data_IF_122776111197
#
_entry.id   IF_122776111197
#
_cell.length_a   1.000
_cell.length_b   1.000
_cell.length_c   1.000
_cell.angle_alpha   90.00
_cell.angle_beta   90.00
_cell.angle_gamma   90.00
#
_symmetry.space_group_name_H-M   'P 1'
#
loop_
_entity.id
_entity.type
_entity.pdbx_description
1 polymer ?
#
# COMPACT_ATOMS: atom_id res chain seq x y z
N UNK A 1 -2.54 23.61 3.73
CA UNK A 1 -3.75 22.31 2.69
C UNK A 1 -4.05 21.83 3.56
N UNK A 2 -5.76 21.41 2.83
CA UNK A 2 -6.36 20.72 3.52
C UNK A 2 -6.10 18.83 3.34
N UNK A 3 -5.81 18.37 4.10
CA UNK A 3 -5.93 16.62 4.55
C UNK A 3 -7.21 16.36 4.98
N UNK A 4 -7.61 15.71 3.68
CA UNK A 4 -9.34 14.48 4.62
C UNK A 4 -8.77 14.07 5.96
N UNK A 5 -9.90 13.76 7.02
CA UNK A 5 -9.68 13.25 7.82
C UNK A 5 -8.35 13.95 9.17
N UNK A 6 -7.81 14.67 8.72
CA UNK A 6 -6.69 15.74 9.59
C UNK A 6 -6.58 16.90 9.33
N UNK A 7 -7.32 17.43 10.09
CA UNK A 7 -8.27 18.96 10.16
C UNK A 7 -6.29 19.74 10.38
N UNK A 8 -5.58 19.26 11.60
CA UNK A 8 -4.36 19.88 12.11
C UNK A 8 -3.11 18.92 11.01
N UNK A 9 -3.13 18.96 9.91
CA UNK A 9 -2.56 18.56 8.90
C UNK A 9 -1.11 19.48 8.64
N UNK A 10 -1.36 21.44 8.78
CA UNK A 10 -0.13 21.71 8.38
C UNK A 10 0.99 22.05 9.27
N UNK A 11 0.53 21.71 10.78
CA UNK A 11 0.91 21.32 12.60
C UNK A 11 1.39 20.11 12.03
N UNK A 12 1.39 19.12 12.11
CA UNK A 12 1.78 17.70 12.23
C UNK A 12 2.74 17.68 11.03
N UNK A 13 2.60 17.89 9.94
CA UNK A 13 4.01 18.28 8.83
C UNK A 13 4.60 19.08 9.42
N UNK A 14 4.94 20.05 9.49
CA UNK A 14 5.69 20.77 10.16
C UNK A 14 6.65 20.19 11.19
N UNK A 15 5.87 19.68 12.65
CA UNK A 15 6.38 18.80 13.10
C UNK A 15 7.43 17.89 12.72
N UNK A 16 6.63 16.49 11.74
CA UNK A 16 7.66 15.91 11.35
C UNK A 16 8.42 16.41 10.27
N UNK A 17 8.52 17.55 9.54
CA UNK A 17 9.63 18.20 8.74
C UNK A 17 10.67 18.47 10.13
N UNK A 18 10.59 19.43 10.98
CA UNK A 18 11.49 19.77 11.58
C UNK A 18 12.05 18.81 12.46
N UNK A 19 11.35 17.30 13.15
CA UNK A 19 11.93 16.06 13.44
C UNK A 19 13.38 15.46 12.68
N UNK A 20 12.89 15.40 11.11
CA UNK A 20 13.67 15.19 10.28
C UNK A 20 14.71 15.75 9.93
N UNK A 21 14.79 17.00 10.04
CA UNK A 21 16.14 17.42 10.52
C UNK A 21 17.17 17.72 11.75
N UNK A 22 16.27 16.80 12.87
CA UNK A 22 16.93 16.56 14.12
C UNK A 22 16.51 17.79 14.70
N UNK A 23 15.68 18.63 15.02
CA UNK A 23 14.85 19.69 15.58
C UNK A 23 13.43 19.13 16.34
N UNK A 24 13.02 20.11 17.48
CA UNK A 24 12.18 19.88 18.17
C UNK A 24 11.37 21.02 18.45
N UNK A 25 9.91 21.33 17.84
CA UNK A 25 8.83 22.59 17.97
C UNK A 25 8.51 22.68 19.51
N UNK A 26 8.02 22.15 19.79
CA UNK A 26 7.18 22.09 21.50
C UNK A 26 7.40 20.60 21.74
N UNK A 27 7.10 19.11 21.01
CA UNK A 27 7.43 17.81 21.36
C UNK A 27 7.51 17.08 20.15
N UNK A 28 7.88 16.28 20.85
CA UNK A 28 8.47 14.88 19.79
C UNK A 28 6.78 14.35 18.86
N UNK A 29 7.37 14.16 17.71
CA UNK A 29 6.08 13.28 17.21
C UNK A 29 5.30 12.50 17.50
N UNK A 30 4.52 11.99 17.72
CA UNK A 30 3.73 10.71 17.97
C UNK A 30 2.63 10.40 16.91
N UNK A 31 2.58 9.02 16.59
CA UNK A 31 1.93 8.12 15.59
C UNK A 31 0.31 7.61 16.14
N UNK A 32 -0.59 8.05 16.35
CA UNK A 32 -1.69 7.35 16.83
C UNK A 32 -2.90 6.97 15.69
N UNK A 33 -3.48 6.07 15.95
CA UNK A 33 -4.91 5.78 15.32
C UNK A 33 -5.46 4.79 16.32
N UNK A 34 -6.47 5.32 16.35
CA UNK A 34 -7.83 4.41 16.87
C UNK A 34 -9.07 4.75 16.13
N UNK A 35 -9.77 3.21 16.16
CA UNK A 35 -11.12 3.45 15.42
C UNK A 35 -12.58 4.27 15.70
N UNK A 36 -13.02 5.42 14.91
CA UNK A 36 -14.13 5.92 15.97
C UNK A 36 -15.28 5.28 16.02
N UNK A 37 -15.49 3.85 15.23
CA UNK A 37 -16.53 3.31 15.78
C UNK A 37 -16.16 1.55 16.27
N UNK A 38 -16.49 1.31 17.69
CA UNK A 38 -16.11 -0.19 17.58
C UNK A 38 -16.74 -1.27 16.11
N UNK A 39 -15.74 -1.55 15.70
CA UNK A 39 -15.43 -2.53 14.76
C UNK A 39 -16.09 -4.40 15.04
N UNK A 40 -17.12 -4.23 14.35
CA UNK A 40 -17.69 -5.12 14.47
C UNK A 40 -16.74 -6.37 13.40
N UNK A 41 -16.07 -7.06 14.05
CA UNK A 41 -14.82 -7.66 13.33
C UNK A 41 -15.93 -8.61 12.32
N UNK A 42 -15.94 -8.63 10.93
CA UNK A 42 -16.37 -9.49 10.20
C UNK A 42 -15.59 -10.12 9.76
N UNK A 43 -15.37 -11.43 10.19
CA UNK A 43 -14.36 -12.19 9.69
C UNK A 43 -14.52 -12.25 8.07
N UNK A 44 -13.79 -11.70 7.10
CA UNK A 44 -13.94 -11.69 5.67
C UNK A 44 -14.02 -13.30 5.13
N UNK A 45 -15.35 -13.51 4.91
CA UNK A 45 -14.70 -14.74 4.30
C UNK A 45 -14.33 -14.85 2.86
N UNK A 46 -12.64 -14.49 2.80
CA UNK A 46 -11.99 -14.31 1.70
C UNK A 46 -11.37 -15.82 1.14
N UNK A 47 -11.84 -17.35 1.99
CA UNK A 47 -11.35 -18.19 1.62
C UNK A 47 -12.07 -18.73 0.31
N UNK A 48 -13.01 -17.74 -0.33
CA UNK A 48 -13.86 -18.78 -1.45
C UNK A 48 -13.43 -17.57 -2.65
N UNK A 49 -12.42 -17.05 -2.79
CA UNK A 49 -11.94 -15.89 -3.92
C UNK A 49 -11.34 -17.43 -5.19
N UNK A 50 -12.07 -17.68 -6.38
CA UNK A 50 -10.82 -18.28 -7.59
C UNK A 50 -9.65 -18.02 -7.62
N UNK A 51 -8.99 -18.20 -7.99
CA UNK A 51 -7.39 -17.42 -8.39
C UNK A 51 -7.77 -16.47 -9.30
N UNK A 52 -8.85 -16.62 -10.47
CA UNK A 52 -8.66 -15.32 -11.21
C UNK A 52 -9.62 -14.17 -10.67
N UNK A 53 -10.43 -14.35 -9.22
CA UNK A 53 -10.19 -13.19 -8.35
C UNK A 53 -9.44 -12.79 -7.77
N UNK A 54 -8.29 -13.65 -7.15
CA UNK A 54 -7.58 -13.08 -6.26
C UNK A 54 -6.79 -11.91 -7.55
N UNK A 55 -6.34 -11.79 -8.60
CA UNK A 55 -5.44 -10.95 -9.06
C UNK A 55 -6.65 -9.68 -9.31
N UNK A 56 -7.87 -9.62 -9.44
CA UNK A 56 -8.63 -8.47 -9.43
C UNK A 56 -8.47 -7.99 -7.89
N UNK A 57 -8.77 -8.61 -6.94
CA UNK A 57 -8.60 -8.29 -5.32
C UNK A 57 -6.97 -6.73 -5.44
N UNK A 58 -6.40 -7.49 -5.97
CA UNK A 58 -4.69 -6.97 -6.07
C UNK A 58 -4.78 -5.83 -7.11
N UNK A 59 -5.49 -6.09 -7.92
CA UNK A 59 -5.14 -5.10 -9.27
C UNK A 59 -5.97 -4.39 -9.98
N UNK A 60 -7.60 -4.73 -9.85
CA UNK A 60 -8.78 -3.43 -9.99
C UNK A 60 -8.71 -2.47 -8.92
N UNK A 61 -9.07 -1.33 -9.66
CA UNK A 61 -9.23 0.20 -8.90
C UNK A 61 -10.33 -0.09 -8.22
N UNK A 62 -11.28 -0.43 -9.06
CA UNK A 62 -12.67 -0.71 -8.60
C UNK A 62 -13.30 -1.51 -7.25
N UNK A 63 -12.34 -2.50 -7.09
CA UNK A 63 -12.06 -3.19 -6.17
C UNK A 63 -11.31 -2.70 -4.65
N UNK A 64 -9.83 -2.06 -4.88
CA UNK A 64 -8.95 -1.93 -4.11
C UNK A 64 -9.26 -0.93 -3.50
N UNK A 65 -9.65 0.45 -4.38
CA UNK A 65 -9.63 1.63 -3.59
C UNK A 65 -10.88 2.12 -2.89
N UNK A 66 -11.94 1.56 -2.73
CA UNK A 66 -12.76 1.29 -1.98
C UNK A 66 -13.05 0.60 -0.98
N UNK A 67 -11.84 -0.89 -0.92
CA UNK A 67 -11.44 -1.33 0.62
C UNK A 67 -10.12 -1.06 0.93
N UNK A 68 -9.91 0.09 0.71
CA UNK A 68 -8.70 0.76 1.53
C UNK A 68 -9.39 1.87 1.92
N UNK A 69 -9.99 2.64 1.55
CA UNK A 69 -10.69 4.36 1.84
C UNK A 69 -12.01 3.64 2.98
N UNK A 70 -11.86 2.47 3.15
CA UNK A 70 -13.08 2.23 3.80
C UNK A 70 -12.34 2.17 5.70
N UNK A 71 -11.31 1.53 5.74
CA UNK A 71 -10.45 1.78 7.06
C UNK A 71 -10.46 3.20 7.20
N UNK A 72 -9.86 4.01 6.19
CA UNK A 72 -9.30 5.24 6.63
C UNK A 72 -10.25 6.32 6.98
N UNK A 73 -11.43 5.97 6.47
CA UNK A 73 -12.57 7.04 6.95
C UNK A 73 -13.30 6.55 8.39
N UNK A 74 -12.53 4.86 8.62
CA UNK A 74 -13.32 4.83 9.90
C UNK A 74 -12.27 5.02 10.91
N UNK A 75 -10.96 5.64 11.11
CA UNK A 75 -9.65 6.14 11.93
C UNK A 75 -9.76 7.19 12.23
N UNK A 76 -9.51 7.56 13.37
CA UNK A 76 -9.11 9.03 14.07
C UNK A 76 -7.82 8.93 13.89
N UNK A 77 -7.16 10.06 13.48
CA UNK A 77 -5.96 10.20 12.96
C UNK A 77 -5.37 11.54 14.04
N UNK A 78 -4.57 10.34 15.49
CA UNK A 78 -4.48 11.59 16.51
C UNK A 78 -2.38 11.42 16.76
N UNK A 79 -2.06 13.22 16.82
CA UNK A 79 -1.11 13.65 16.73
C UNK A 79 -0.76 13.90 15.63
N UNK A 80 0.84 13.31 14.82
CA UNK A 80 1.18 13.24 13.46
C UNK A 80 0.46 12.01 12.62
N UNK A 81 -0.14 11.33 13.33
CA UNK A 81 -0.92 9.74 12.26
C UNK A 81 -1.62 10.71 10.92
N UNK A 82 -1.33 10.80 9.78
CA UNK A 82 -2.38 10.74 9.02
C UNK A 82 -2.87 9.34 8.15
N UNK A 83 -3.75 9.42 7.29
CA UNK A 83 -4.50 8.79 6.36
C UNK A 83 -3.09 8.67 5.66
N UNK A 84 -3.24 7.19 4.99
CA UNK A 84 -2.22 7.00 4.24
C UNK A 84 -3.05 5.30 3.56
N UNK A 85 -3.32 5.59 1.86
CA UNK A 85 -3.18 4.86 0.82
C UNK A 85 -2.17 3.84 0.46
N UNK A 86 -2.09 2.77 0.14
CA UNK A 86 -1.38 1.60 -0.33
C UNK A 86 -1.94 1.26 -1.46
N UNK A 87 -2.50 1.75 -2.79
CA UNK A 87 -3.12 0.63 -4.05
C UNK A 87 -2.18 -0.09 -3.95
N UNK A 88 -0.84 -0.09 -4.40
CA UNK A 88 -0.18 -1.74 -4.50
C UNK A 88 0.12 -2.25 -3.36
N UNK A 89 -0.30 -3.47 -2.94
CA UNK A 89 -0.89 -3.69 -1.92
C UNK A 89 0.59 -4.46 -1.66
N UNK A 90 0.86 -3.66 0.34
CA UNK A 90 2.00 -4.78 0.61
C UNK A 90 2.23 -5.94 0.95
N UNK A 91 1.12 -6.47 0.78
CA UNK A 91 0.80 -8.00 0.62
C UNK A 91 1.47 -8.81 -0.86
N UNK A 92 1.72 -7.64 -1.69
CA UNK A 92 2.32 -8.15 -3.11
C UNK A 92 4.23 -7.98 -2.61
N UNK A 93 4.65 -8.94 -1.69
CA UNK A 93 5.91 -9.16 -1.37
C UNK A 93 7.17 -8.88 -2.46
N UNK A 94 8.23 -7.91 -2.42
CA UNK A 94 8.45 -7.67 -3.35
C UNK A 94 8.80 -7.34 -4.62
N UNK A 95 7.28 -7.16 -4.93
CA UNK A 95 6.80 -6.18 -6.47
C UNK A 95 7.71 -5.85 -6.94
N UNK A 96 9.27 -5.11 -6.87
CA UNK A 96 9.95 -4.89 -7.63
C UNK A 96 10.30 -6.25 -8.07
N UNK A 97 10.71 -7.18 -7.77
CA UNK A 97 11.23 -8.40 -8.67
C UNK A 97 9.97 -8.51 -9.93
N UNK A 98 8.71 -8.30 -9.50
CA UNK A 98 7.83 -8.36 -11.26
C UNK A 98 8.19 -7.37 -11.87
N UNK A 99 8.78 -6.07 -11.43
CA UNK A 99 8.70 -4.81 -12.58
C UNK A 99 9.78 -5.17 -13.20
N UNK A 100 10.76 -6.23 -12.19
CA UNK A 100 12.11 -6.30 -13.18
C UNK A 100 12.14 -8.28 -13.85
N UNK A 101 10.82 -8.64 -14.00
CA UNK A 101 10.66 -9.61 -14.49
C UNK A 101 10.02 -10.93 -14.50
N UNK A 102 9.83 -11.09 -12.90
CA UNK A 102 9.39 -12.14 -12.32
C UNK A 102 8.00 -12.95 -12.42
N UNK A 103 7.61 -13.39 -13.01
CA UNK A 103 6.20 -14.21 -12.86
C UNK A 103 5.27 -13.91 -11.01
N UNK A 104 5.02 -13.38 -10.93
CA UNK A 104 3.84 -13.42 -9.72
C UNK A 104 2.81 -14.50 -9.53
N UNK A 105 2.72 -15.33 -8.26
CA UNK A 105 2.16 -16.13 -7.88
C UNK A 105 1.28 -15.51 -6.93
N UNK A 106 -0.48 -15.65 -7.13
CA UNK A 106 -1.07 -14.84 -6.08
C UNK A 106 -1.45 -16.56 -4.97
N UNK A 107 -0.96 -16.58 -3.62
CA UNK A 107 -1.23 -17.59 -2.94
C UNK A 107 -2.80 -16.98 -2.01
N UNK A 108 -2.91 -16.19 -1.76
CA UNK A 108 -4.31 -15.50 -0.75
C UNK A 108 -4.50 -14.29 -1.10
N UNK A 109 -5.00 -13.43 0.15
CA UNK A 109 -5.45 -11.77 -0.23
C UNK A 109 -4.31 -11.41 0.89
N UNK A 110 -3.49 -11.88 1.64
CA UNK A 110 -2.63 -11.82 2.37
C UNK A 110 -1.25 -11.78 1.63
N UNK A 111 -0.70 -12.26 0.93
CA UNK A 111 0.39 -12.59 -0.14
C UNK A 111 0.26 -13.02 -1.08
N UNK A 112 1.46 -12.80 -1.83
CA UNK A 112 1.74 -13.10 -3.46
C UNK A 112 3.29 -13.43 -3.48
N UNK A 113 3.76 -14.62 -4.19
CA UNK A 113 5.17 -14.85 -4.10
C UNK A 113 5.39 -14.73 -5.86
N UNK A 114 7.05 -14.42 -5.72
CA UNK A 114 8.04 -13.67 -6.70
C UNK A 114 8.29 -15.04 -7.58
N UNK A 115 8.26 -16.04 -8.57
CA UNK A 115 8.54 -16.81 -9.44
C UNK A 115 10.19 -16.88 -9.35
N UNK A 116 11.32 -17.38 -8.67
CA UNK A 116 12.52 -17.05 -9.19
C UNK A 116 12.92 -17.81 -10.57
N UNK A 117 13.93 -16.66 -11.02
CA UNK A 117 14.44 -16.62 -12.60
C UNK A 117 15.87 -16.84 -12.60
N UNK A 118 16.66 -16.68 -11.96
CA UNK A 118 18.18 -16.73 -11.99
C UNK A 118 18.13 -18.10 -11.09
N UNK A 119 18.60 -19.18 -11.55
CA UNK A 119 19.38 -20.40 -11.02
C UNK A 119 20.71 -20.83 -11.24
N UNK A 120 21.33 -19.73 -11.91
CA UNK A 120 22.89 -19.22 -11.96
C UNK A 120 23.12 -17.85 -12.27
N UNK A 121 24.32 -17.38 -11.23
CA UNK A 121 24.75 -15.70 -11.51
C UNK A 121 25.03 -15.91 -12.85
N UNK A 122 25.62 -16.53 -13.50
CA UNK A 122 26.73 -16.39 -14.84
C UNK A 122 25.18 -16.20 -15.86
N UNK A 123 24.10 -16.52 -15.89
CA UNK A 123 23.18 -16.23 -16.57
C UNK A 123 22.06 -15.48 -15.91
N UNK A 124 22.32 -14.48 -15.26
CA UNK A 124 21.58 -13.32 -15.10
C UNK A 124 21.16 -12.70 -15.96
N UNK A 125 19.64 -12.02 -16.08
CA UNK A 125 18.88 -11.53 -17.50
C UNK A 125 19.59 -10.33 -16.79
N UNK A 126 19.74 -9.36 -18.24
CA UNK A 126 19.53 -7.67 -17.60
C UNK A 126 18.90 -7.47 -16.54
N UNK A 127 18.81 -6.10 -15.79
CA UNK A 127 17.64 -5.77 -15.54
C UNK A 127 17.41 -4.44 -15.72
N UNK A 128 16.27 -3.93 -16.52
CA UNK A 128 16.22 -2.67 -16.75
C UNK A 128 14.86 -2.49 -16.08
N UNK A 129 14.20 -1.30 -16.53
CA UNK A 129 13.16 -0.38 -15.96
C UNK A 129 11.93 -0.53 -17.63
N UNK A 130 10.91 -1.02 -17.41
CA UNK A 130 10.41 -1.53 -18.67
C UNK A 130 8.94 -0.89 -18.48
N UNK A 131 8.91 -0.20 -19.30
CA UNK A 131 7.68 1.24 -18.94
C UNK A 131 6.50 0.31 -19.35
N UNK A 132 6.49 -0.97 -20.08
CA UNK A 132 5.14 -1.61 -20.95
C UNK A 132 5.23 -2.87 -19.66
N UNK A 133 6.00 -3.05 -18.79
CA UNK A 133 6.00 -4.25 -17.85
C UNK A 133 4.47 -4.27 -17.19
N UNK A 134 3.90 -4.98 -17.13
CA UNK A 134 2.34 -5.87 -16.74
C UNK A 134 2.32 -4.79 -15.27
N UNK A 135 2.62 -5.16 -14.28
CA UNK A 135 2.67 -4.80 -12.59
C UNK A 135 2.97 -3.75 -12.89
N UNK A 136 4.31 -2.54 -13.26
CA UNK A 136 3.97 -0.95 -13.78
C UNK A 136 2.86 -0.65 -14.13
N UNK A 137 2.08 -0.69 -15.27
CA UNK A 137 0.73 -0.62 -16.15
C UNK A 137 0.08 -0.70 -14.99
N UNK A 138 -0.10 -1.95 -14.32
CA UNK A 138 -1.47 -1.68 -13.17
C UNK A 138 -1.01 -0.77 -11.75
N UNK A 139 0.34 -0.29 -11.44
CA UNK A 139 0.57 0.64 -10.86
C UNK A 139 0.09 1.88 -10.85
N UNK A 140 0.69 2.34 -12.09
CA UNK A 140 0.05 3.53 -12.82
C UNK A 140 -1.68 3.72 -12.92
N UNK A 141 -2.03 2.53 -13.03
CA UNK A 141 -3.81 2.48 -13.70
C UNK A 141 -3.69 3.12 -11.89
N UNK A 142 -3.42 2.40 -10.59
CA UNK A 142 -3.72 1.90 -9.38
C UNK A 142 -3.78 3.67 -8.79
N UNK A 143 -2.51 3.96 -8.87
CA UNK A 143 -1.76 5.46 -8.49
C UNK A 143 -2.34 6.85 -9.22
N UNK A 144 -3.22 6.59 -10.46
CA UNK A 144 -3.84 8.12 -11.10
C UNK A 144 -5.13 7.71 -10.48
N UNK A 145 -6.22 7.03 -9.51
CA UNK A 145 -7.26 7.11 -9.43
C UNK A 145 -7.24 7.98 -7.82
N UNK A 146 -6.67 8.36 -7.54
CA UNK A 146 -6.43 8.87 -6.26
C UNK A 146 -6.76 10.68 -6.07
#
# INVERSE_FOLDING_TARGET
MELIYKDDWDEARRRMEAWWEGEIIDRVPIKISAPIQKREIKKDKSWSLSMDNLKGYFTDPRQVIPRLEKPIENTYWAGEAFPVMFPVSIGMVAILANYLGSPLKFMDTQTTWSVPIIDKWDECPEFSFNPENEWWKKTKVLSRQQ
#
